data_IF_827195126237
#
_entry.id   IF_827195126237
#
_cell.length_a   1.000
_cell.length_b   1.000
_cell.length_c   1.000
_cell.angle_alpha   90.00
_cell.angle_beta   90.00
_cell.angle_gamma   90.00
#
_symmetry.space_group_name_H-M   'P 1'
#
loop_
_entity.id
_entity.type
_entity.pdbx_description
1 polymer ?
#
# COMPACT_ATOMS: atom_id res chain seq x y z
N UNK A 1 16.08 1.01 -1.18
CA UNK A 1 16.66 -0.22 -1.10
C UNK A 1 15.38 -1.29 -2.08
N UNK A 2 16.46 -1.92 -2.85
CA UNK A 2 15.35 -2.12 -3.78
C UNK A 2 15.16 -3.85 -3.22
N UNK A 3 14.19 -4.68 -3.02
CA UNK A 3 14.19 -6.26 -3.03
C UNK A 3 14.24 -6.58 -4.11
N UNK A 4 15.06 -7.52 -4.50
CA UNK A 4 15.17 -8.45 -5.97
C UNK A 4 15.48 -9.84 -5.59
N UNK A 5 14.63 -10.69 -6.29
CA UNK A 5 14.10 -10.17 -7.69
C UNK A 5 12.29 -9.70 -6.61
N UNK A 6 11.63 -8.71 -7.24
CA UNK A 6 10.54 -8.34 -6.64
C UNK A 6 9.35 -8.26 -7.89
N UNK A 7 8.30 -8.49 -7.85
CA UNK A 7 6.79 -8.43 -8.79
C UNK A 7 5.77 -7.56 -7.80
N UNK A 8 5.44 -6.34 -8.81
CA UNK A 8 4.63 -4.75 -7.84
C UNK A 8 4.07 -4.49 -8.54
N UNK A 9 2.57 -4.00 -7.92
CA UNK A 9 1.62 -2.74 -8.34
C UNK A 9 1.72 -1.87 -7.68
N UNK A 10 2.04 -0.54 -8.15
CA UNK A 10 2.51 0.66 -7.67
C UNK A 10 1.34 1.31 -7.13
N UNK A 11 1.08 2.39 -6.39
CA UNK A 11 0.11 3.20 -5.36
C UNK A 11 -0.62 4.21 -6.78
N UNK A 12 0.62 4.87 -7.46
CA UNK A 12 0.68 5.41 -8.92
C UNK A 12 0.21 4.74 -10.51
N UNK A 13 -0.24 3.36 -10.08
CA UNK A 13 -0.61 2.37 -11.12
C UNK A 13 0.77 2.15 -11.86
N UNK A 14 1.44 2.62 -11.44
CA UNK A 14 3.12 1.51 -12.09
C UNK A 14 3.19 -0.03 -11.63
N UNK A 15 3.62 -0.38 -12.98
CA UNK A 15 3.75 -1.80 -12.30
C UNK A 15 5.44 -2.43 -12.76
N UNK A 16 5.97 -3.17 -11.78
CA UNK A 16 7.72 -3.36 -12.25
C UNK A 16 7.61 -5.44 -12.13
N UNK A 17 7.59 -5.85 -13.09
CA UNK A 17 8.24 -7.27 -13.32
C UNK A 17 9.95 -7.42 -13.04
N UNK A 18 10.19 -7.69 -12.59
CA UNK A 18 11.75 -8.29 -11.58
C UNK A 18 12.25 -9.21 -12.71
N UNK A 19 11.80 -10.62 -13.48
CA UNK A 19 11.77 -11.07 -13.77
C UNK A 19 12.82 -10.75 -14.74
N UNK A 20 12.16 -9.97 -15.61
CA UNK A 20 12.24 -9.41 -17.01
C UNK A 20 12.88 -7.99 -16.63
N UNK A 21 12.88 -7.02 -15.93
CA UNK A 21 13.38 -5.68 -15.55
C UNK A 21 12.26 -4.74 -16.23
N UNK A 22 10.95 -4.97 -16.52
CA UNK A 22 10.64 -4.30 -17.25
C UNK A 22 9.54 -3.30 -15.97
N UNK A 23 9.30 -1.91 -16.29
CA UNK A 23 8.43 -1.25 -15.81
C UNK A 23 6.96 -1.40 -16.86
N UNK A 24 5.71 -1.28 -16.27
CA UNK A 24 4.25 -1.17 -16.74
C UNK A 24 3.19 -0.52 -16.01
N UNK A 25 1.84 -0.56 -16.61
CA UNK A 25 0.92 0.36 -16.31
C UNK A 25 -0.17 -0.27 -15.96
N UNK A 26 -0.64 -0.28 -14.49
CA UNK A 26 -2.09 -1.06 -14.17
C UNK A 26 -3.08 0.38 -14.23
N UNK A 27 -4.13 -0.15 -14.45
CA UNK A 27 -5.33 1.14 -13.30
C UNK A 27 -6.08 0.17 -12.48
N UNK A 28 -5.31 -0.57 -11.57
CA UNK A 28 -5.26 -0.51 -9.86
C UNK A 28 -5.11 0.82 -9.30
N UNK A 29 -6.06 1.41 -9.15
CA UNK A 29 -5.80 3.01 -7.55
C UNK A 29 -5.97 2.76 -6.31
N UNK A 30 -5.17 2.37 -5.61
CA UNK A 30 -5.28 2.24 -4.15
C UNK A 30 -6.21 3.13 -3.40
N UNK A 31 -6.06 4.76 -3.90
CA UNK A 31 -6.80 5.84 -3.66
C UNK A 31 -8.24 6.26 -3.72
N UNK A 32 -8.96 4.45 -3.90
CA UNK A 32 -10.08 4.54 -3.47
C UNK A 32 -10.69 3.38 -2.54
N UNK A 33 -9.73 2.85 -1.77
CA UNK A 33 -9.64 2.27 -0.80
C UNK A 33 -10.58 2.90 0.17
N UNK A 34 -11.32 2.27 0.93
CA UNK A 34 -11.84 2.62 2.18
C UNK A 34 -11.23 1.89 3.43
N UNK A 35 -11.03 1.99 4.81
CA UNK A 35 -11.17 1.59 6.09
C UNK A 35 -11.89 0.55 6.25
N UNK A 36 -11.62 -0.37 5.90
CA UNK A 36 -12.36 -1.93 5.75
C UNK A 36 -12.86 -2.61 4.23
N UNK A 37 -11.77 -2.27 3.29
CA UNK A 37 -12.07 -2.82 2.08
C UNK A 37 -10.84 -3.70 2.26
N UNK A 38 -10.85 -5.30 1.77
CA UNK A 38 -10.64 -6.20 1.52
C UNK A 38 -9.63 -6.61 -0.06
N UNK A 39 -8.62 -6.50 0.23
CA UNK A 39 -7.60 -6.13 -1.15
C UNK A 39 -6.96 -8.02 -1.16
N UNK A 40 -6.83 -8.66 -2.21
CA UNK A 40 -6.42 -9.82 -2.67
C UNK A 40 -5.68 -9.42 -3.81
N UNK A 41 -4.18 -9.87 -3.23
CA UNK A 41 -3.31 -10.32 -4.50
C UNK A 41 -3.12 -11.76 -4.61
N UNK A 42 -3.41 -11.84 -5.58
CA UNK A 42 -2.54 -13.22 -5.90
C UNK A 42 -1.54 -13.82 -6.87
N UNK A 43 -1.13 -14.79 -7.14
CA UNK A 43 -0.11 -15.07 -8.76
C UNK A 43 -0.76 -16.45 -8.80
N UNK A 44 -0.95 -16.42 -10.11
CA UNK A 44 -0.95 -17.73 -10.84
C UNK A 44 -0.42 -18.82 -10.99
N UNK A 45 -0.61 -19.97 -11.58
CA UNK A 45 0.71 -20.55 -11.60
C UNK A 45 1.24 -20.74 -12.97
N UNK A 46 0.52 -19.52 -13.67
CA UNK A 46 1.04 -19.32 -15.40
C UNK A 46 1.84 -17.79 -14.91
N UNK A 47 2.24 -17.33 -13.31
CA UNK A 47 3.35 -16.42 -13.32
C UNK A 47 2.48 -14.52 -13.17
N UNK A 48 1.26 -14.94 -13.63
CA UNK A 48 0.28 -13.65 -13.73
C UNK A 48 -0.05 -13.04 -12.25
N UNK A 49 -0.02 -11.60 -11.60
CA UNK A 49 -0.33 -11.29 -10.70
C UNK A 49 -1.31 -10.57 -10.60
N UNK A 50 -2.50 -11.01 -10.21
CA UNK A 50 -3.68 -10.09 -9.80
C UNK A 50 -4.41 -9.06 -8.57
N UNK A 51 -4.88 -8.58 -8.76
CA UNK A 51 -5.01 -7.34 -7.71
C UNK A 51 -7.13 -7.87 -8.12
N UNK A 52 -7.45 -7.87 -6.51
CA UNK A 52 -8.64 -7.49 -6.50
C UNK A 52 -8.95 -6.97 -5.38
N UNK A 53 -10.18 -6.21 -4.99
CA UNK A 53 -10.63 -5.92 -3.70
C UNK A 53 -12.01 -5.68 -3.24
N UNK A 54 -12.74 -6.55 -2.48
CA UNK A 54 -13.66 -7.22 -2.01
C UNK A 54 -14.38 -8.00 -3.06
N UNK A 55 -13.89 -9.02 -3.49
CA UNK A 55 -14.12 -9.77 -4.28
C UNK A 55 -14.14 -9.50 -5.86
N UNK A 56 -14.25 -8.05 -6.03
CA UNK A 56 -13.94 -7.82 -7.63
C UNK A 56 -12.90 -7.47 -8.36
N UNK A 57 -12.86 -8.42 -9.35
CA UNK A 57 -10.92 -8.49 -9.82
C UNK A 57 -10.80 -6.81 -10.64
N UNK A 58 -10.09 -6.24 -10.38
CA UNK A 58 -9.09 -4.95 -10.86
C UNK A 58 -8.60 -5.00 -12.03
N UNK A 59 -7.26 -5.53 -11.85
CA UNK A 59 -6.56 -6.18 -12.89
C UNK A 59 -5.52 -7.28 -12.83
N UNK A 60 -5.10 -8.25 -13.65
CA UNK A 60 -4.57 -9.65 -13.95
C UNK A 60 -2.74 -8.99 -14.83
N UNK A 61 -1.96 -8.82 -15.02
CA UNK A 61 -0.89 -8.48 -15.46
C UNK A 61 0.25 -9.86 -15.09
N UNK A 62 0.86 -10.18 -16.17
CA UNK A 62 1.44 -10.83 -16.70
C UNK A 62 2.91 -10.32 -16.46
N UNK A 63 4.06 -11.00 -15.44
CA UNK A 63 4.86 -10.27 -14.87
C UNK A 63 5.77 -11.70 -14.14
N UNK A 64 5.34 -12.72 -15.30
CA UNK A 64 6.67 -13.82 -15.31
C UNK A 64 7.10 -14.64 -14.03
N UNK A 65 5.76 -14.58 -12.87
CA UNK A 65 6.10 -14.94 -11.53
C UNK A 65 7.02 -16.20 -11.28
N UNK A 66 8.12 -16.73 -10.88
CA UNK A 66 8.39 -18.00 -10.93
C UNK A 66 7.27 -18.76 -10.29
N UNK A 67 6.75 -20.20 -10.65
CA UNK A 67 5.46 -20.95 -10.44
C UNK A 67 6.69 -22.03 -9.33
N UNK A 68 6.28 -22.31 -8.34
CA UNK A 68 6.52 -23.41 -7.58
C UNK A 68 7.72 -22.55 -6.45
N UNK A 69 8.05 -21.33 -6.63
CA UNK A 69 8.95 -20.41 -6.06
C UNK A 69 8.52 -20.32 -4.17
N UNK A 70 9.27 -20.17 -3.62
CA UNK A 70 8.94 -19.70 -1.95
C UNK A 70 8.56 -18.19 -2.22
N UNK A 71 7.24 -17.45 -2.65
CA UNK A 71 6.99 -16.37 -2.48
C UNK A 71 6.78 -15.17 -1.13
N UNK A 72 7.10 -14.05 -0.67
CA UNK A 72 7.03 -13.55 0.10
C UNK A 72 5.65 -12.12 -0.40
N UNK A 73 4.24 -11.96 0.63
CA UNK A 73 4.01 -10.73 0.50
C UNK A 73 4.89 -10.17 0.76
N UNK A 74 4.77 -8.44 0.16
CA UNK A 74 5.50 -7.20 0.78
C UNK A 74 4.55 -6.50 0.41
N UNK A 75 4.21 -5.50 1.35
CA UNK A 75 3.12 -4.36 1.19
C UNK A 75 4.19 -3.25 1.84
N UNK A 76 3.95 -1.95 1.31
CA UNK A 76 4.53 -0.21 1.36
C UNK A 76 3.10 -0.01 1.28
N UNK A 77 3.19 0.77 2.69
CA UNK A 77 2.33 1.86 3.36
C UNK A 77 2.71 3.02 2.74
N UNK A 78 2.48 3.07 1.45
CA UNK A 78 2.30 4.98 1.09
C UNK A 78 0.66 5.89 1.39
N UNK A 79 1.05 6.64 0.82
CA UNK A 79 -0.37 8.24 0.95
C UNK A 79 -0.99 8.19 2.73
N UNK A 80 -2.65 8.02 2.23
CA UNK A 80 -3.30 7.98 3.89
C UNK A 80 -3.09 6.87 4.52
N UNK A 81 -2.72 5.88 3.99
CA UNK A 81 -2.67 4.48 4.57
C UNK A 81 -2.26 4.24 5.97
N UNK A 82 -2.46 4.18 7.20
CA UNK A 82 -2.05 4.24 8.28
C UNK A 82 -1.68 2.89 8.64
N UNK A 83 -2.23 1.96 8.76
CA UNK A 83 -2.14 0.05 8.71
C UNK A 83 -2.73 -0.65 7.76
N UNK A 84 -2.74 -1.65 7.82
CA UNK A 84 -3.38 -3.27 6.97
C UNK A 84 -2.95 -4.08 8.28
N UNK A 85 -4.33 -5.10 7.84
CA UNK A 85 -4.10 -6.19 8.67
C UNK A 85 -4.00 -7.40 7.92
N UNK A 86 -3.31 -8.40 7.92
CA UNK A 86 -3.10 -9.97 7.11
C UNK A 86 -4.57 -10.33 7.58
N UNK A 87 -4.92 -11.16 7.03
CA UNK A 87 -6.10 -11.82 7.05
C UNK A 87 -5.90 -13.32 6.91
N UNK A 88 -5.80 -14.34 7.23
CA UNK A 88 -5.24 -15.84 7.30
C UNK A 88 -5.67 -16.35 5.60
N UNK A 89 -4.79 -16.76 5.21
CA UNK A 89 -5.21 -17.54 3.87
C UNK A 89 -6.36 -18.39 3.65
N UNK A 90 -7.34 -18.38 2.91
CA UNK A 90 -8.50 -19.23 2.84
C UNK A 90 -9.94 -19.20 2.51
N UNK A 91 -10.15 -17.49 3.37
CA UNK A 91 -11.20 -17.10 3.04
C UNK A 91 -11.22 -16.24 2.12
N UNK A 92 -12.13 -16.55 1.19
CA UNK A 92 -12.11 -15.85 0.25
C UNK A 92 -13.19 -14.49 0.40
N UNK A 93 -12.94 -13.32 -0.16
CA UNK A 93 -13.48 -11.85 0.57
C UNK A 93 -14.88 -12.56 0.26
N UNK A 94 -15.89 -12.41 0.83
CA UNK A 94 -17.09 -12.33 1.05
C UNK A 94 -17.50 -11.46 -0.39
N UNK A 95 -17.89 -12.28 -1.39
CA UNK A 95 -18.60 -11.82 -2.87
C UNK A 95 -19.94 -11.11 -1.98
N UNK A 96 -19.47 -9.66 -2.02
CA UNK A 96 -20.49 -8.84 -2.01
C UNK A 96 -21.84 -8.93 -2.77
N UNK A 97 -22.85 -9.40 -2.31
CA UNK A 97 -24.02 -9.65 -3.18
C UNK A 97 -24.39 -8.23 -3.38
N UNK A 98 -24.60 -7.74 -4.20
CA UNK A 98 -25.08 -6.66 -3.94
C UNK A 98 -25.27 -5.28 -3.40
N UNK A 99 -24.51 -4.90 -3.01
CA UNK A 99 -24.18 -3.26 -2.82
C UNK A 99 -23.98 -2.65 -3.76
N UNK A 100 -25.18 -1.83 -4.58
CA UNK A 100 -25.06 -0.89 -5.07
C UNK A 100 -23.80 -0.38 -4.65
N UNK A 101 -22.65 0.12 -5.78
CA UNK A 101 -21.76 1.01 -5.83
C UNK A 101 -22.53 2.43 -5.77
N UNK A 102 -22.87 3.08 -4.56
CA UNK A 102 -23.17 4.02 -4.35
C UNK A 102 -21.84 5.39 -4.22
N UNK A 103 -21.12 4.93 -5.96
CA UNK A 103 -19.89 5.86 -5.99
C UNK A 103 -20.60 7.05 -5.96
N UNK A 104 -21.11 7.85 -5.18
CA UNK A 104 -21.46 9.01 -5.33
C UNK A 104 -20.04 10.49 -4.40
N UNK A 105 -19.04 9.86 -5.05
CA UNK A 105 -18.19 11.30 -5.03
C UNK A 105 -18.58 11.34 -6.21
N UNK A 106 -18.52 13.27 -6.26
CA UNK A 106 -18.26 13.78 -7.80
C UNK A 106 -16.91 13.34 -8.42
N UNK A 107 -17.09 13.06 -9.66
CA UNK A 107 -15.91 13.13 -9.99
C UNK A 107 -14.48 14.31 -9.95
N UNK A 108 -13.12 14.29 -9.72
CA UNK A 108 -12.65 15.46 -9.32
C UNK A 108 -12.91 16.62 -10.65
N UNK A 109 -13.15 17.66 -10.00
CA UNK A 109 -13.37 18.52 -10.90
C UNK A 109 -12.30 19.04 -11.86
N UNK A 110 -12.26 18.84 -13.31
CA UNK A 110 -11.29 18.97 -13.86
C UNK A 110 -10.89 20.57 -13.35
N UNK A 111 -9.92 21.21 -12.62
CA UNK A 111 -9.62 22.71 -12.29
C UNK A 111 -9.82 22.94 -10.84
N UNK A 112 -8.54 22.00 -10.31
CA UNK A 112 -8.31 22.63 -9.13
C UNK A 112 -7.18 23.67 -9.06
N UNK A 113 -7.43 25.11 -8.61
CA UNK A 113 -5.68 25.81 -8.30
C UNK A 113 -4.92 25.14 -7.90
N UNK A 114 -3.53 25.40 -8.34
CA UNK A 114 -2.60 24.75 -8.16
C UNK A 114 -2.06 25.12 -6.35
N UNK A 115 -2.84 25.51 -5.21
CA UNK A 115 -2.22 26.00 -4.27
C UNK A 115 -4.02 25.62 -3.33
N UNK A 116 -3.77 24.48 -2.52
CA UNK A 116 -4.15 24.07 -1.24
C UNK A 116 -3.13 24.54 -0.32
N UNK A 117 -3.82 26.18 0.29
CA UNK A 117 -2.82 25.97 1.19
C UNK A 117 -3.27 24.95 2.55
N UNK A 118 -2.79 24.01 2.89
CA UNK A 118 -2.80 22.85 4.09
C UNK A 118 -2.49 23.78 5.47
N UNK A 119 -3.32 24.01 6.55
CA UNK A 119 -3.10 24.60 7.91
C UNK A 119 -1.40 23.98 7.95
N UNK A 120 -0.62 24.77 8.26
CA UNK A 120 0.71 24.45 8.75
C UNK A 120 0.99 23.71 10.45
N UNK A 121 1.49 22.52 10.72
CA UNK A 121 1.08 21.54 11.62
C UNK A 121 2.03 22.28 12.36
N UNK A 122 1.18 23.09 13.60
CA UNK A 122 1.89 23.54 14.30
C UNK A 122 2.71 22.81 15.78
N UNK A 123 3.83 21.78 15.61
CA UNK A 123 4.15 21.16 16.82
C UNK A 123 5.43 20.42 16.10
N UNK A 124 5.58 20.41 14.92
CA UNK A 124 6.75 20.17 14.46
C UNK A 124 8.17 20.95 14.18
N UNK A 125 9.00 21.23 15.64
CA UNK A 125 10.23 21.61 15.73
C UNK A 125 11.19 20.89 14.71
N UNK A 126 11.53 21.64 13.42
CA UNK A 126 12.74 20.92 13.08
C UNK A 126 14.15 21.29 13.88
N UNK A 127 14.20 21.94 14.68
CA UNK A 127 14.93 22.10 15.19
C UNK A 127 15.12 20.32 16.02
N UNK A 128 14.37 19.52 16.51
CA UNK A 128 14.34 18.27 16.93
C UNK A 128 14.26 17.02 15.91
N UNK A 129 15.79 17.17 15.05
CA UNK A 129 16.36 16.24 14.18
C UNK A 129 17.62 15.53 14.72
N UNK A 130 16.96 13.92 15.06
CA UNK A 130 18.02 13.03 15.66
C UNK A 130 18.01 12.78 16.56
N UNK A 131 16.51 12.73 17.64
CA UNK A 131 17.06 11.72 19.17
C UNK A 131 16.19 10.32 18.60
N UNK A 132 16.81 9.54 19.41
CA UNK A 132 16.45 8.22 19.81
C UNK A 132 15.07 7.75 20.47
N UNK A 133 14.47 7.16 19.67
CA UNK A 133 12.79 6.82 19.90
C UNK A 133 13.10 5.06 20.79
N UNK A 134 12.75 4.93 21.99
CA UNK A 134 12.32 3.83 22.52
C UNK A 134 10.69 3.75 22.31
N UNK A 135 10.36 2.56 21.96
CA UNK A 135 9.54 1.91 21.95
C UNK A 135 8.98 1.04 22.90
N UNK A 136 7.78 0.85 23.72
CA UNK A 136 7.31 0.36 24.87
C UNK A 136 7.70 -1.10 24.29
N UNK A 137 7.85 -2.33 24.91
CA UNK A 137 7.82 -3.65 24.69
C UNK A 137 6.49 -3.87 23.90
N UNK A 138 5.40 -3.84 24.05
CA UNK A 138 3.99 -3.77 23.64
C UNK A 138 3.83 -2.89 22.22
N UNK A 139 5.01 -2.53 21.56
CA UNK A 139 5.20 -1.62 20.27
C UNK A 139 3.77 -0.22 20.27
N UNK A 140 2.91 -0.57 21.21
CA UNK A 140 2.43 0.72 21.36
C UNK A 140 2.17 2.45 21.32
N UNK A 141 3.43 2.38 22.18
CA UNK A 141 3.77 3.59 22.84
C UNK A 141 5.07 3.93 22.38
N UNK A 142 5.84 5.23 21.99
CA UNK A 142 6.97 5.68 21.71
C UNK A 142 7.44 6.79 22.85
N UNK A 143 8.45 6.93 22.95
CA UNK A 143 8.78 7.73 24.13
C UNK A 143 10.61 8.06 23.38
N UNK A 144 10.77 10.16 23.54
CA UNK A 144 12.07 10.61 22.93
C UNK A 144 13.16 10.21 24.00
N UNK A 145 13.84 9.65 23.64
CA UNK A 145 15.31 9.47 24.66
C UNK A 145 16.35 10.54 24.52
N UNK A 146 17.07 10.95 25.12
CA UNK A 146 18.06 12.11 24.81
C UNK A 146 19.27 10.85 24.99
N UNK A 147 19.90 11.57 23.69
CA UNK A 147 21.06 10.56 23.97
C UNK A 147 22.11 11.06 24.83
N UNK A 148 22.39 10.55 26.18
CA UNK A 148 23.63 10.91 26.37
C UNK A 148 24.96 10.90 25.84
N UNK A 149 25.39 11.95 25.99
CA UNK A 149 26.72 12.08 25.53
C UNK A 149 27.87 11.34 26.42
N UNK A 150 28.74 10.35 25.45
CA UNK A 150 29.77 10.55 26.41
C UNK A 150 30.92 11.64 26.54
N UNK A 151 31.11 11.61 27.68
CA UNK A 151 32.51 12.70 28.23
C UNK A 151 33.50 11.43 27.62
#
# INVERSE_FOLDING_TARGET
>A
DQVEPSWLVGYDGATWDGTIGEWGFSNWNPCDLAVGDLVLVSVSLQGDLCVSANGAPYETHRMHVPSGAGLFALVDLQGCTTGVSLRPTGEAPPQQAGIAKTSSFPARPKGLPAKASTPSMRGFSRAKTGKSLELSKDGRSAKSVAKAGAS
#
